data_IF_233494707013
#
_entry.id   IF_233494707013
#
_cell.length_a   1.000
_cell.length_b   1.000
_cell.length_c   1.000
_cell.angle_alpha   90.00
_cell.angle_beta   90.00
_cell.angle_gamma   90.00
#
_symmetry.space_group_name_H-M   'P 1'
#
loop_
_entity.id
_entity.type
_entity.pdbx_description
1 polymer ?
#
# COMPACT_ATOMS: atom_id res chain seq x y z
N UNK A 1 -1.54 3.48 -2.58
CA UNK A 1 -1.05 3.24 -1.01
C UNK A 1 -1.24 1.98 -0.35
N UNK A 2 -0.69 1.41 0.53
CA UNK A 2 -1.06 -0.31 0.48
C UNK A 2 -0.64 -0.40 2.36
N UNK A 3 -1.68 -0.76 2.61
CA UNK A 3 -2.27 -0.71 4.19
C UNK A 3 -2.93 -2.06 4.20
N UNK A 4 -2.76 -2.47 5.67
CA UNK A 4 -3.10 -4.33 6.20
C UNK A 4 -4.44 -4.35 6.60
N UNK A 5 -5.78 -3.99 5.82
CA UNK A 5 -7.03 -4.39 5.62
C UNK A 5 -8.08 -4.22 4.60
N UNK A 6 -8.99 -5.36 4.14
CA UNK A 6 -9.31 -6.67 4.34
C UNK A 6 -10.26 -6.92 6.02
N UNK A 7 -11.20 -7.50 5.81
CA UNK A 7 -11.40 -9.24 6.46
C UNK A 7 -12.40 -9.18 4.78
N UNK A 8 -12.65 -10.81 4.78
CA UNK A 8 -13.64 -11.74 3.28
C UNK A 8 -13.29 -10.75 2.81
N UNK A 9 -12.81 -10.57 1.45
CA UNK A 9 -13.83 -10.27 -0.03
C UNK A 9 -14.21 -10.91 -0.59
N UNK A 10 -15.43 -10.67 -1.80
CA UNK A 10 -15.71 -11.10 -2.81
C UNK A 10 -15.38 -10.17 -3.61
N UNK A 11 -15.05 -11.56 -4.98
CA UNK A 11 -14.10 -11.36 -6.33
C UNK A 11 -15.51 -10.42 -7.40
N UNK A 12 -14.98 -9.63 -7.78
CA UNK A 12 -15.94 -9.08 -9.12
C UNK A 12 -15.07 -8.65 -10.23
N UNK A 13 -15.08 -9.24 -10.96
CA UNK A 13 -14.10 -9.32 -12.37
C UNK A 13 -14.29 -7.64 -13.18
N UNK A 14 -14.50 -6.36 -12.77
CA UNK A 14 -15.12 -5.69 -13.72
C UNK A 14 -14.40 -4.44 -14.01
N UNK A 15 -13.46 -3.89 -13.59
CA UNK A 15 -13.01 -2.67 -13.53
C UNK A 15 -11.17 -2.62 -14.06
N UNK A 16 -11.46 -2.08 -15.50
CA UNK A 16 -10.02 -1.58 -16.07
C UNK A 16 -9.10 -1.05 -15.84
N UNK A 17 -8.04 -1.58 -16.10
CA UNK A 17 -6.61 -1.12 -16.54
C UNK A 17 -6.42 -0.76 -17.45
N UNK A 18 -5.58 0.76 -17.28
CA UNK A 18 -5.04 1.38 -19.08
C UNK A 18 -6.09 1.97 -19.84
N UNK A 19 -6.09 3.42 -19.59
CA UNK A 19 -6.78 4.01 -21.09
C UNK A 19 -5.91 5.12 -21.66
N UNK A 20 -5.36 4.42 -22.71
CA UNK A 20 -4.29 5.51 -24.04
C UNK A 20 -5.12 5.43 -24.74
N UNK A 21 -5.38 6.39 -25.79
CA UNK A 21 -6.17 6.18 -27.07
C UNK A 21 -5.31 6.34 -28.43
N UNK A 22 -4.38 5.18 -28.42
CA UNK A 22 -3.59 4.82 -29.79
C UNK A 22 -4.27 4.01 -29.80
N UNK A 23 -4.44 3.17 -31.09
CA UNK A 23 -5.05 2.22 -31.69
C UNK A 23 -3.98 1.48 -32.25
N UNK A 24 -2.84 1.05 -31.37
CA UNK A 24 -1.92 0.03 -31.86
C UNK A 24 -2.40 -1.38 -31.82
N UNK A 25 -2.24 -1.75 -33.75
CA UNK A 25 -3.24 -3.03 -33.73
C UNK A 25 -1.96 -4.15 -33.08
N UNK A 26 -2.01 -4.31 -32.13
CA UNK A 26 -1.74 -5.68 -31.03
C UNK A 26 -1.76 -6.38 -32.07
N UNK A 27 -0.47 -7.28 -32.84
CA UNK A 27 -0.83 -8.53 -33.50
C UNK A 27 -0.73 -8.94 -32.40
N UNK A 28 -0.72 -10.65 -33.07
CA UNK A 28 -0.90 -11.78 -31.35
C UNK A 28 0.65 -12.07 -31.00
N UNK A 29 1.32 -12.19 -32.14
CA UNK A 29 2.62 -12.11 -31.75
C UNK A 29 3.40 -11.12 -30.97
N UNK A 30 3.24 -10.27 -31.20
CA UNK A 30 3.24 -8.48 -30.49
C UNK A 30 3.10 -8.86 -28.99
N UNK A 31 2.06 -9.23 -28.78
CA UNK A 31 0.63 -9.45 -27.86
C UNK A 31 1.63 -10.77 -26.39
N UNK A 32 2.10 -11.55 -27.26
CA UNK A 32 2.37 -12.76 -26.49
C UNK A 32 3.82 -12.44 -26.05
N UNK A 33 4.68 -11.80 -26.49
CA UNK A 33 5.99 -11.36 -25.94
C UNK A 33 5.88 -10.28 -24.86
N UNK A 34 4.87 -9.19 -25.00
CA UNK A 34 4.69 -8.15 -24.34
C UNK A 34 4.10 -9.53 -22.32
N UNK A 35 2.88 -10.40 -23.06
CA UNK A 35 2.60 -11.18 -21.85
C UNK A 35 3.80 -11.89 -21.06
N UNK A 36 4.10 -12.65 -22.08
CA UNK A 36 5.89 -13.69 -21.57
C UNK A 36 6.59 -12.46 -20.80
N UNK A 37 6.92 -11.51 -21.40
CA UNK A 37 7.97 -10.71 -20.26
C UNK A 37 7.26 -10.28 -19.42
N UNK A 38 5.84 -9.71 -19.29
CA UNK A 38 5.45 -9.24 -18.19
C UNK A 38 5.51 -10.21 -17.15
N UNK A 39 5.14 -11.64 -17.63
CA UNK A 39 5.43 -12.58 -16.43
C UNK A 39 6.48 -13.20 -15.83
N UNK A 40 7.75 -13.20 -16.68
CA UNK A 40 8.52 -13.04 -16.26
C UNK A 40 9.34 -12.12 -15.02
N UNK A 41 8.78 -10.61 -15.33
CA UNK A 41 9.03 -9.92 -14.61
C UNK A 41 8.72 -10.16 -13.09
N UNK A 42 7.19 -10.49 -13.00
CA UNK A 42 6.74 -11.21 -11.83
C UNK A 42 7.05 -12.24 -11.23
N UNK A 43 7.85 -13.33 -11.95
CA UNK A 43 8.20 -14.52 -11.22
C UNK A 43 9.53 -14.08 -10.37
N UNK A 44 10.30 -12.63 -11.31
CA UNK A 44 11.61 -11.95 -10.84
C UNK A 44 11.19 -11.64 -9.41
N UNK A 45 10.18 -10.96 -9.42
CA UNK A 45 10.00 -9.83 -8.14
C UNK A 45 9.55 -10.96 -6.85
N UNK A 46 8.78 -12.26 -7.25
CA UNK A 46 8.56 -13.40 -6.43
C UNK A 46 9.67 -13.96 -5.77
N UNK A 47 10.92 -14.28 -6.61
CA UNK A 47 11.98 -15.13 -6.81
C UNK A 47 12.69 -14.02 -5.41
N UNK A 48 12.76 -12.72 -5.71
CA UNK A 48 13.57 -11.69 -4.79
C UNK A 48 12.97 -11.43 -2.96
N UNK A 49 11.40 -12.15 -3.17
CA UNK A 49 10.82 -11.48 -1.95
C UNK A 49 11.27 -12.77 -1.23
N UNK A 50 10.96 -13.67 -2.28
CA UNK A 50 10.96 -14.93 -1.26
C UNK A 50 12.78 -16.06 -0.75
N UNK A 51 13.73 -15.24 -1.52
CA UNK A 51 15.08 -15.03 -0.40
C UNK A 51 15.29 -14.57 0.70
N UNK A 52 14.02 -13.68 1.56
CA UNK A 52 14.10 -13.31 2.83
C UNK A 52 12.46 -13.87 3.21
N UNK A 53 11.48 -13.77 2.55
CA UNK A 53 9.98 -14.49 2.80
C UNK A 53 9.84 -16.15 2.27
N UNK A 54 10.32 -16.99 3.18
CA UNK A 54 10.83 -18.08 2.98
C UNK A 54 9.28 -19.08 3.11
N UNK A 55 9.46 -20.02 2.03
CA UNK A 55 8.18 -20.83 2.12
C UNK A 55 6.67 -20.67 2.04
N UNK A 56 6.06 -19.54 1.77
CA UNK A 56 4.98 -18.63 1.92
C UNK A 56 4.65 -18.20 0.30
N UNK A 57 4.79 -18.59 -0.87
CA UNK A 57 4.87 -18.58 -2.22
C UNK A 57 3.47 -17.84 -2.59
N UNK A 58 2.19 -18.67 -2.56
CA UNK A 58 0.75 -18.07 -2.47
C UNK A 58 0.84 -16.40 -1.62
N UNK A 59 1.12 -16.37 -0.42
CA UNK A 59 1.29 -14.88 0.12
C UNK A 59 1.78 -13.97 -0.23
N UNK A 60 3.16 -14.11 -1.15
CA UNK A 60 3.95 -13.35 -2.08
C UNK A 60 2.75 -13.10 -3.38
N UNK A 61 2.33 -13.88 -3.73
CA UNK A 61 1.74 -13.88 -5.14
C UNK A 61 0.30 -13.20 -5.08
N UNK A 62 -0.36 -13.61 -4.13
CA UNK A 62 -1.45 -12.65 -3.63
C UNK A 62 -0.70 -10.89 -2.93
N UNK A 63 0.01 -11.12 -2.47
CA UNK A 63 0.66 -9.82 -2.09
C UNK A 63 1.09 -9.08 -3.25
N UNK A 64 1.55 -9.59 -4.24
CA UNK A 64 1.84 -8.96 -5.75
C UNK A 64 0.74 -8.42 -6.08
N UNK A 65 -0.22 -9.82 -6.18
CA UNK A 65 -1.32 -9.15 -7.03
C UNK A 65 -2.29 -7.94 -6.70
N UNK A 66 -2.21 -8.00 -5.23
CA UNK A 66 -3.08 -6.64 -4.90
C UNK A 66 -2.30 -5.53 -5.26
N UNK A 67 -0.97 -5.79 -5.16
CA UNK A 67 -0.38 -4.70 -5.48
C UNK A 67 -0.16 -4.11 -6.31
N UNK A 68 -0.19 -5.20 -7.91
CA UNK A 68 -0.38 -4.63 -9.46
C UNK A 68 -1.81 -4.02 -9.22
N UNK A 69 -3.36 -4.72 -8.52
CA UNK A 69 -4.54 -4.23 -8.52
C UNK A 69 -4.33 -3.02 -7.83
N UNK A 70 -3.36 -2.19 -7.58
CA UNK A 70 -3.81 -1.32 -6.62
C UNK A 70 -4.95 -1.04 -5.48
N UNK A 71 -4.48 -2.61 -4.50
CA UNK A 71 -5.30 -3.35 -3.53
C UNK A 71 -5.02 -3.19 -2.13
N UNK A 72 -5.50 -3.57 -1.45
CA UNK A 72 -4.81 -3.44 0.44
C UNK A 72 -4.87 -5.09 0.42
N UNK A 73 -4.67 -5.23 1.55
CA UNK A 73 -4.62 -6.67 2.16
C UNK A 73 -4.18 -6.84 3.56
N UNK A 74 -4.96 -7.52 4.62
CA UNK A 74 -5.08 -7.62 6.09
C UNK A 74 -4.36 -9.21 5.69
N UNK A 75 -3.32 -9.65 6.44
CA UNK A 75 -3.26 -10.66 7.10
C UNK A 75 -3.89 -11.00 8.55
N UNK A 76 -4.58 -11.61 8.55
CA UNK A 76 -4.89 -11.95 10.21
C UNK A 76 -4.49 -12.90 10.57
N UNK A 77 -4.57 -12.79 12.07
CA UNK A 77 -4.45 -13.56 13.57
C UNK A 77 -3.50 -14.53 13.57
N UNK A 78 -2.49 -14.47 12.73
CA UNK A 78 -1.33 -15.35 13.02
C UNK A 78 0.03 -14.33 12.91
N UNK A 79 0.47 -14.49 14.40
CA UNK A 79 1.54 -14.02 14.74
C UNK A 79 3.14 -14.82 14.41
N UNK A 80 3.97 -14.19 14.26
CA UNK A 80 5.44 -14.74 13.91
C UNK A 80 4.84 -14.88 12.35
N UNK A 81 4.33 -14.63 11.37
CA UNK A 81 4.31 -15.27 10.11
C UNK A 81 5.13 -14.08 8.89
N UNK A 82 6.12 -13.18 9.99
CA UNK A 82 6.84 -12.23 8.92
C UNK A 82 6.22 -11.09 7.99
N UNK A 83 5.08 -10.69 8.68
CA UNK A 83 4.58 -9.59 8.08
C UNK A 83 5.18 -8.09 7.77
N UNK A 84 6.16 -8.13 8.54
CA UNK A 84 7.34 -7.26 8.51
C UNK A 84 8.18 -7.52 7.94
N UNK A 85 8.81 -8.67 7.42
CA UNK A 85 9.43 -8.90 6.77
C UNK A 85 9.12 -8.88 4.99
N UNK A 86 8.01 -9.63 4.83
CA UNK A 86 7.18 -9.60 3.41
C UNK A 86 6.87 -7.94 3.31
N UNK A 87 6.59 -7.39 3.94
CA UNK A 87 6.17 -5.59 3.67
C UNK A 87 7.83 -4.73 3.26
N UNK A 88 9.02 -5.29 4.27
CA UNK A 88 10.22 -4.90 4.01
C UNK A 88 11.06 -5.25 2.56
N UNK A 89 10.34 -6.29 2.25
CA UNK A 89 10.94 -7.34 1.33
C UNK A 89 10.79 -6.68 -0.01
N UNK A 90 9.09 -6.75 -0.02
CA UNK A 90 8.30 -5.90 -1.47
C UNK A 90 9.06 -4.66 -1.15
N UNK A 91 9.43 -3.72 -0.22
CA UNK A 91 9.62 -2.18 -0.45
C UNK A 91 10.99 -2.21 -0.84
N UNK A 92 12.45 -3.15 -0.54
CA UNK A 92 13.29 -2.90 -0.95
C UNK A 92 13.25 -3.68 -2.63
N UNK A 93 12.53 -4.69 -2.47
CA UNK A 93 12.89 -5.30 -4.56
C UNK A 93 12.28 -4.62 -5.13
N UNK A 94 11.15 -3.42 -4.75
CA UNK A 94 10.79 -2.30 -6.20
C UNK A 94 11.01 -0.89 -5.74
N UNK A 95 12.45 -0.58 -5.02
CA UNK A 95 12.79 0.85 -4.30
C UNK A 95 11.67 1.35 -4.11
N UNK A 96 10.36 1.66 -3.19
CA UNK A 96 9.85 1.88 -2.52
C UNK A 96 9.70 2.62 -1.36
N UNK A 97 9.27 3.77 -0.85
CA UNK A 97 9.17 3.91 0.39
C UNK A 97 8.30 3.47 1.58
N UNK A 98 8.63 2.86 2.58
CA UNK A 98 8.07 2.16 3.67
C UNK A 98 7.79 2.96 4.85
N UNK A 99 6.79 2.66 5.46
CA UNK A 99 5.97 2.86 7.43
C UNK A 99 5.49 2.02 7.75
N UNK A 100 5.59 1.79 8.79
CA UNK A 100 5.26 0.97 9.93
C UNK A 100 4.14 2.27 11.25
N UNK A 101 2.88 1.58 10.73
CA UNK A 101 2.11 2.86 11.93
C UNK A 101 1.54 1.43 12.95
N UNK A 102 1.61 1.52 14.33
CA UNK A 102 1.49 0.45 15.23
C UNK A 102 0.40 1.33 16.59
N UNK A 103 -0.81 0.73 15.72
CA UNK A 103 -2.02 1.45 15.97
C UNK A 103 -2.38 0.99 17.76
N UNK A 104 -2.25 2.34 18.52
CA UNK A 104 -2.89 2.67 20.09
C UNK A 104 -4.15 3.02 20.44
N UNK A 105 -4.72 3.06 21.86
CA UNK A 105 -6.12 3.61 22.27
C UNK A 105 -5.73 5.07 22.16
N UNK A 106 -4.81 5.57 22.03
CA UNK A 106 -4.43 6.97 22.86
C UNK A 106 -4.26 7.67 21.19
N UNK A 107 -4.01 6.95 19.83
CA UNK A 107 -3.45 7.28 18.52
C UNK A 107 -4.42 8.55 18.28
N UNK A 108 -3.98 9.06 18.01
CA UNK A 108 -5.02 10.66 17.22
C UNK A 108 -5.21 10.58 15.55
N UNK A 109 -5.89 11.20 14.62
CA UNK A 109 -5.84 10.81 13.19
C UNK A 109 -4.94 11.65 12.83
N UNK A 110 -4.09 12.99 13.12
CA UNK A 110 -2.82 13.97 13.19
C UNK A 110 -1.68 12.77 12.87
N UNK A 111 -1.25 11.75 14.35
CA UNK A 111 -0.29 10.63 13.72
C UNK A 111 -0.18 9.84 12.76
N UNK A 112 -1.29 9.78 12.00
CA UNK A 112 -1.87 8.89 10.60
C UNK A 112 -1.58 9.95 9.72
N UNK A 113 -2.25 10.79 9.39
CA UNK A 113 -2.42 11.98 8.30
C UNK A 113 -1.04 12.66 8.10
N UNK A 114 -0.72 13.22 9.50
CA UNK A 114 0.25 14.70 9.65
C UNK A 114 -0.56 16.26 10.16
N UNK A 115 -0.03 16.94 10.21
CA UNK A 115 -0.48 17.63 10.85
C UNK A 115 0.67 19.03 10.43
N UNK A 116 -0.16 20.22 10.37
CA UNK A 116 0.46 21.63 10.51
C UNK A 116 1.77 21.96 11.52
N UNK A 117 2.68 21.90 11.78
CA UNK A 117 3.70 21.97 12.74
C UNK A 117 4.37 23.78 12.51
N UNK A 118 3.79 24.89 13.41
CA UNK A 118 4.39 26.25 14.04
C UNK A 118 5.47 26.25 13.59
N UNK A 119 6.37 26.90 12.83
CA UNK A 119 7.65 27.36 13.19
C UNK A 119 8.66 28.62 13.29
N UNK A 120 9.07 28.45 14.53
CA UNK A 120 8.86 29.93 15.78
C UNK A 120 9.77 30.64 14.82
N UNK A 121 10.89 29.92 13.67
CA UNK A 121 11.77 30.92 12.95
C UNK A 121 11.51 31.22 11.88
N UNK A 122 10.54 31.06 11.04
CA UNK A 122 9.89 32.00 10.45
C UNK A 122 8.39 32.29 11.09
N UNK A 123 7.95 32.02 11.46
CA UNK A 123 6.00 32.25 12.11
C UNK A 123 5.25 31.87 11.17
N UNK A 124 5.51 30.86 10.32
CA UNK A 124 4.71 29.99 9.68
C UNK A 124 4.35 28.50 10.12
N UNK A 125 2.94 28.22 9.46
CA UNK A 125 2.71 27.26 10.14
C UNK A 125 3.51 26.00 8.80
N UNK A 126 4.03 24.73 9.05
CA UNK A 126 4.54 23.94 7.99
C UNK A 126 3.74 22.57 7.89
N UNK A 127 3.52 22.03 6.65
CA UNK A 127 2.55 20.93 7.15
C UNK A 127 4.06 20.07 6.95
N UNK A 128 3.48 18.71 8.16
CA UNK A 128 4.70 17.39 8.11
C UNK A 128 3.50 16.02 8.00
N UNK A 129 3.95 15.95 7.30
CA UNK A 129 3.29 14.21 6.45
C UNK A 129 3.50 12.99 7.56
N UNK A 130 2.62 12.48 7.78
CA UNK A 130 2.27 11.74 8.43
C UNK A 130 2.87 10.53 7.85
N UNK A 131 3.11 9.14 8.75
CA UNK A 131 3.35 7.94 8.11
C UNK A 131 2.32 7.51 6.97
N UNK A 132 1.66 7.91 6.62
CA UNK A 132 0.40 7.70 5.36
C UNK A 132 0.86 7.55 4.14
N UNK A 133 1.98 8.84 3.93
CA UNK A 133 2.52 9.45 2.72
C UNK A 133 3.68 7.95 2.19
N UNK A 134 3.60 6.89 3.07
CA UNK A 134 4.70 5.94 2.25
C UNK A 134 3.62 5.18 1.12
N UNK A 135 4.82 4.51 0.46
CA UNK A 135 4.26 3.77 -0.97
C UNK A 135 3.67 2.42 -0.20
N UNK A 136 4.27 2.07 0.76
CA UNK A 136 3.71 0.38 1.47
C UNK A 136 3.92 1.07 3.05
N UNK A 137 3.04 0.48 3.65
CA UNK A 137 2.51 0.91 4.82
C UNK A 137 1.69 -0.52 6.30
N UNK A 138 2.84 -0.72 6.49
CA UNK A 138 2.64 -1.91 7.78
C UNK A 138 1.70 -0.99 8.88
N UNK A 139 0.67 -1.38 8.57
CA UNK A 139 -0.70 -0.80 9.65
C UNK A 139 -1.26 -2.02 10.62
N UNK A 140 -0.61 -2.23 11.29
CA UNK A 140 -0.42 -3.35 12.94
C UNK A 140 -1.50 -2.94 13.66
N UNK A 141 -1.87 -3.79 14.39
CA UNK A 141 -3.06 -3.96 15.11
C UNK A 141 -4.26 -2.73 15.47
N UNK A 142 -4.72 -2.32 14.07
CA UNK A 142 -5.66 -1.33 13.75
C UNK A 142 -6.83 -1.20 14.94
N UNK A 143 -7.28 -2.24 15.27
CA UNK A 143 -8.34 -2.27 15.55
C UNK A 143 -8.20 -2.06 17.73
N UNK A 144 -7.13 -1.89 17.68
CA UNK A 144 -6.77 -1.19 19.16
C UNK A 144 -7.38 0.60 19.18
N UNK A 145 -7.22 1.21 18.18
CA UNK A 145 -7.24 2.65 18.17
C UNK A 145 -8.94 2.75 18.04
N UNK A 146 -8.89 4.44 18.08
CA UNK A 146 -10.32 5.08 18.38
C UNK A 146 -11.13 4.67 16.90
N UNK A 147 -12.40 4.48 16.92
CA UNK A 147 -13.06 4.30 15.34
C UNK A 147 -12.69 5.78 14.88
N UNK A 148 -12.84 6.45 14.96
CA UNK A 148 -12.60 8.29 14.39
C UNK A 148 -10.88 7.83 13.93
N UNK A 149 -10.06 7.55 14.21
CA UNK A 149 -8.35 7.40 14.20
C UNK A 149 -8.78 6.10 12.91
N UNK A 150 -9.50 5.13 13.29
CA UNK A 150 -9.83 3.64 11.86
C UNK A 150 -10.00 4.44 10.60
N UNK A 151 -11.61 5.97 10.82
CA UNK A 151 -11.97 5.88 9.69
C UNK A 151 -10.68 6.64 9.15
N UNK A 152 -10.11 7.76 9.64
CA UNK A 152 -8.85 8.39 9.15
C UNK A 152 -8.16 8.30 8.48
N UNK A 153 -7.74 6.64 8.76
CA UNK A 153 -7.21 5.99 7.90
C UNK A 153 -7.60 5.33 6.42
N UNK A 154 -8.87 4.97 6.78
CA UNK A 154 -9.88 3.84 5.50
C UNK A 154 -10.10 5.07 4.55
N UNK A 155 -10.81 6.37 4.95
CA UNK A 155 -10.82 7.64 4.17
C UNK A 155 -9.43 8.07 3.75
N UNK A 156 -8.57 8.00 3.73
CA UNK A 156 -7.27 8.28 2.67
C UNK A 156 -6.66 7.07 2.06
N UNK A 157 -7.39 5.92 2.60
CA UNK A 157 -6.89 4.55 1.52
C UNK A 157 -8.41 4.80 0.69
N UNK A 158 -9.25 5.37 0.99
CA UNK A 158 -10.54 4.92 -0.21
C UNK A 158 -10.37 6.18 -1.13
N UNK A 159 -10.14 7.27 -0.50
CA UNK A 159 -9.94 8.50 -1.62
C UNK A 159 -8.16 8.58 -2.06
N UNK A 160 -7.59 7.86 -1.74
CA UNK A 160 -5.85 7.82 -1.86
C UNK A 160 -5.50 9.87 -1.93
N UNK A 161 -6.24 10.32 -1.48
CA UNK A 161 -5.27 11.75 -0.56
C UNK A 161 -5.73 11.96 0.91
N UNK A 162 -5.18 13.37 1.19
CA UNK A 162 -5.44 13.65 2.30
C UNK A 162 -5.64 15.14 2.76
N UNK A 163 -7.15 15.31 3.35
CA UNK A 163 -7.24 16.79 3.13
C UNK A 163 -7.14 17.50 5.04
N UNK A 164 -6.53 18.38 5.02
CA UNK A 164 -6.51 18.91 6.19
C UNK A 164 -6.15 20.61 5.98
N UNK A 165 -7.20 21.12 7.23
CA UNK A 165 -7.30 23.22 6.65
C UNK A 165 -7.13 23.22 5.64
N UNK A 166 -8.35 22.26 4.80
CA UNK A 166 -8.56 22.52 3.51
C UNK A 166 -7.52 22.58 2.15
N UNK A 167 -5.91 22.24 2.95
CA UNK A 167 -5.48 21.98 1.54
C UNK A 167 -5.22 20.43 1.64
N UNK A 168 -4.75 19.75 0.21
CA UNK A 168 -4.99 18.47 -0.38
C UNK A 168 -3.63 17.79 -0.70
N UNK A 169 -3.05 16.50 0.02
CA UNK A 169 -1.83 16.03 -0.35
C UNK A 169 -2.61 14.67 -0.84
N UNK A 170 -1.49 13.88 -1.78
CA UNK A 170 -1.00 13.06 -2.46
C UNK A 170 0.01 12.47 -2.14
#
# INVERSE_FOLDING_TARGET
MFALKVKKVKIDPATNFINSKKRLILDNNTKKNILENQTGLIENLIAEVEKVFVGKRLVVELTITSLIAKGHLLLEDVPGVGKTTLAKALSKALDLGYSRIQFTSDMLPSDILGTFVFNPSTAEFSFRSGPIFSNIILADEINRSSPRTQSALLEAMNECQVTLDRETFT
#
